data_IF_808931148291
#
_entry.id   IF_808931148291
#
_cell.length_a   1.000
_cell.length_b   1.000
_cell.length_c   1.000
_cell.angle_alpha   90.00
_cell.angle_beta   90.00
_cell.angle_gamma   90.00
#
_symmetry.space_group_name_H-M   'P 1'
#
loop_
_entity.id
_entity.type
_entity.pdbx_description
1 polymer ?
#
# COMPACT_ATOMS: atom_id res chain seq x y z
N UNK A 1 -14.04 38.15 17.38
CA UNK A 1 -14.49 36.46 17.08
C UNK A 1 -13.17 35.50 18.15
N UNK A 2 -13.95 35.42 19.35
CA UNK A 2 -13.39 34.79 20.82
C UNK A 2 -13.36 33.20 19.66
N UNK A 3 -11.58 32.99 19.33
CA UNK A 3 -11.61 31.23 19.55
C UNK A 3 -11.80 30.52 20.79
N UNK A 4 -12.82 29.55 20.88
CA UNK A 4 -13.39 29.09 21.86
C UNK A 4 -11.78 28.42 22.44
N UNK A 5 -11.45 28.42 23.51
CA UNK A 5 -10.22 27.67 24.09
C UNK A 5 -11.01 26.02 24.45
N UNK A 6 -11.02 25.75 23.46
CA UNK A 6 -11.16 23.73 23.05
C UNK A 6 -10.31 23.31 24.67
N UNK A 7 -11.34 22.92 25.64
CA UNK A 7 -11.30 22.36 26.65
C UNK A 7 -9.91 21.58 27.13
N UNK A 8 -8.71 21.57 27.84
CA UNK A 8 -7.54 20.79 27.69
C UNK A 8 -8.04 19.14 28.06
N UNK A 9 -8.85 19.70 28.74
CA UNK A 9 -9.27 18.28 29.23
C UNK A 9 -10.00 17.34 28.56
N UNK A 10 -11.28 17.80 27.69
CA UNK A 10 -11.31 17.17 26.71
C UNK A 10 -10.70 17.01 25.15
N UNK A 11 -9.32 17.72 25.18
CA UNK A 11 -8.12 16.85 24.30
C UNK A 11 -7.42 15.63 24.91
N UNK A 12 -7.44 15.57 25.88
CA UNK A 12 -6.92 14.37 27.15
C UNK A 12 -7.82 13.54 27.07
N UNK A 13 -9.13 13.61 26.99
CA UNK A 13 -10.26 12.65 26.73
C UNK A 13 -10.24 11.86 25.81
N UNK A 14 -10.53 12.33 24.55
CA UNK A 14 -10.51 12.49 23.03
C UNK A 14 -9.07 11.61 22.83
N UNK A 15 -7.75 11.51 23.01
CA UNK A 15 -7.02 10.78 22.58
C UNK A 15 -6.71 9.55 23.82
N UNK A 16 -7.22 9.87 25.27
CA UNK A 16 -7.59 8.69 26.06
C UNK A 16 -8.33 7.57 25.29
N UNK A 17 -9.66 8.29 25.24
CA UNK A 17 -10.65 7.42 23.98
C UNK A 17 -9.84 6.80 23.22
N UNK A 18 -9.42 7.33 21.92
CA UNK A 18 -8.58 6.95 20.64
C UNK A 18 -7.73 5.18 21.28
N UNK A 19 -7.10 5.87 22.17
CA UNK A 19 -5.55 4.81 22.77
C UNK A 19 -6.32 3.42 23.07
N UNK A 20 -7.61 3.86 24.03
CA UNK A 20 -8.40 2.86 24.18
C UNK A 20 -9.30 2.18 23.18
N UNK A 21 -9.75 2.73 21.96
CA UNK A 21 -10.35 2.07 21.38
C UNK A 21 -9.49 1.70 20.23
N UNK A 22 -7.95 1.82 19.88
CA UNK A 22 -7.19 1.00 19.34
C UNK A 22 -6.75 -0.34 19.90
N UNK A 23 -6.28 -0.05 21.36
CA UNK A 23 -6.23 -1.00 22.08
C UNK A 23 -7.37 -2.25 21.86
N UNK A 24 -8.82 -2.22 22.02
CA UNK A 24 -9.50 -2.47 22.18
C UNK A 24 -9.60 -3.12 20.27
N UNK A 25 -9.39 -2.60 19.36
CA UNK A 25 -9.34 -3.45 17.78
C UNK A 25 -7.74 -4.02 17.46
N UNK A 26 -7.61 -4.07 18.82
CA UNK A 26 -5.83 -4.44 18.41
C UNK A 26 -6.56 -6.05 19.54
N UNK A 27 -6.98 -5.76 20.67
CA UNK A 27 -7.33 -6.87 20.81
C UNK A 27 -8.48 -8.09 20.50
N UNK A 28 -9.55 -7.34 19.27
CA UNK A 28 -10.44 -7.60 18.98
C UNK A 28 -9.96 -8.45 17.13
N UNK A 29 -9.21 -8.09 17.03
CA UNK A 29 -7.84 -8.20 15.41
C UNK A 29 -7.42 -9.58 16.33
N UNK A 30 -6.93 -10.22 17.22
CA UNK A 30 -6.30 -11.45 17.89
C UNK A 30 -6.92 -11.81 18.39
N UNK A 31 -8.65 -12.27 18.77
CA UNK A 31 -9.50 -12.90 18.95
C UNK A 31 -9.89 -13.14 17.47
N UNK A 32 -10.14 -12.82 16.70
CA UNK A 32 -10.38 -13.30 15.23
C UNK A 32 -9.35 -13.82 14.58
N UNK A 33 -8.27 -13.45 14.64
CA UNK A 33 -6.84 -14.16 14.01
C UNK A 33 -6.87 -15.47 14.73
N UNK A 34 -7.25 -15.86 16.20
CA UNK A 34 -6.39 -16.98 16.55
C UNK A 34 -7.98 -17.28 16.74
N UNK A 35 -9.04 -17.37 17.02
CA UNK A 35 -9.99 -18.37 17.51
C UNK A 35 -11.54 -17.76 15.87
N UNK A 36 -11.02 -16.92 15.21
CA UNK A 36 -12.26 -16.74 14.12
C UNK A 36 -11.80 -17.24 12.75
N UNK A 37 -10.91 -17.94 12.59
CA UNK A 37 -10.34 -18.69 11.06
C UNK A 37 -11.24 -19.54 10.80
N UNK A 38 -11.95 -20.48 11.75
CA UNK A 38 -12.48 -21.45 10.78
C UNK A 38 -13.50 -21.41 10.82
N UNK A 39 -14.62 -19.73 10.91
CA UNK A 39 -15.48 -19.21 10.30
C UNK A 39 -15.62 -18.01 9.30
N UNK A 40 -14.02 -18.27 8.90
CA UNK A 40 -13.60 -17.45 7.36
C UNK A 40 -13.80 -18.43 6.00
N UNK A 41 -14.30 -17.90 4.80
CA UNK A 41 -14.12 -18.61 3.86
C UNK A 41 -12.84 -19.38 3.30
N UNK A 42 -12.58 -20.56 3.03
CA UNK A 42 -11.84 -21.16 2.75
C UNK A 42 -10.60 -20.29 1.67
N UNK A 43 -11.18 -19.82 0.61
CA UNK A 43 -10.45 -18.30 -0.28
C UNK A 43 -9.64 -18.00 0.30
N UNK A 44 -9.80 -17.39 1.97
CA UNK A 44 -8.82 -16.33 2.55
C UNK A 44 -7.68 -17.22 3.27
N UNK A 45 -7.47 -18.64 3.40
CA UNK A 45 -6.52 -19.38 3.76
C UNK A 45 -5.83 -20.44 2.69
N UNK A 46 -6.56 -20.51 1.20
CA UNK A 46 -5.47 -21.28 0.36
C UNK A 46 -4.10 -21.12 0.26
N UNK A 47 -3.97 -19.14 -0.03
CA UNK A 47 -2.74 -18.73 -0.27
C UNK A 47 -1.83 -19.03 0.92
N UNK A 48 -2.07 -18.93 2.52
CA UNK A 48 -1.11 -19.27 3.53
C UNK A 48 -1.09 -21.16 3.82
N UNK A 49 -1.61 -21.63 3.15
CA UNK A 49 -1.91 -23.05 3.28
C UNK A 49 -0.80 -23.39 2.35
N UNK A 50 -0.60 -23.03 0.82
CA UNK A 50 0.11 -23.41 0.04
C UNK A 50 1.35 -23.10 0.44
N UNK A 51 1.46 -21.56 1.61
CA UNK A 51 2.92 -21.00 1.65
C UNK A 51 3.55 -22.07 2.90
N UNK A 52 2.47 -22.46 3.86
CA UNK A 52 3.05 -23.24 5.01
C UNK A 52 3.51 -24.85 4.65
N UNK A 53 2.71 -25.16 3.43
CA UNK A 53 2.78 -26.35 2.63
C UNK A 53 4.24 -26.55 2.04
N UNK A 54 4.98 -25.34 1.48
CA UNK A 54 6.37 -24.95 1.12
C UNK A 54 7.24 -25.15 2.41
N UNK A 55 6.32 -24.39 3.53
CA UNK A 55 7.70 -24.44 4.34
C UNK A 55 8.03 -25.48 5.28
N UNK A 56 6.74 -26.68 5.47
CA UNK A 56 6.86 -27.66 5.79
C UNK A 56 7.85 -29.23 4.97
N UNK A 57 7.60 -28.83 3.73
CA UNK A 57 7.34 -29.78 2.22
C UNK A 57 9.45 -29.34 1.88
N UNK A 58 10.18 -28.27 2.76
CA UNK A 58 11.53 -27.73 2.67
C UNK A 58 11.95 -27.72 1.07
N UNK A 59 10.44 -27.07 0.26
CA UNK A 59 11.17 -27.05 -0.86
C UNK A 59 11.99 -26.06 -1.05
N UNK A 60 13.39 -26.34 -2.23
CA UNK A 60 14.14 -25.18 -2.60
C UNK A 60 14.20 -24.31 -3.71
N UNK A 61 13.11 -24.51 -4.49
CA UNK A 61 12.94 -23.94 -5.88
C UNK A 61 12.33 -22.22 -5.50
N UNK A 62 13.05 -21.65 -5.35
CA UNK A 62 13.16 -19.98 -5.23
C UNK A 62 12.61 -19.14 -6.60
N UNK A 63 12.39 -20.03 -7.33
CA UNK A 63 11.22 -18.99 -8.84
C UNK A 63 10.05 -19.38 -8.13
N UNK A 64 9.35 -20.04 -7.21
CA UNK A 64 8.19 -19.76 -7.04
C UNK A 64 8.29 -18.22 -6.17
N UNK A 65 8.00 -17.79 -5.94
CA UNK A 65 7.53 -16.20 -5.07
C UNK A 65 6.84 -16.98 -3.37
N UNK A 66 5.99 -18.40 -3.71
CA UNK A 66 5.40 -18.59 -2.43
C UNK A 66 6.59 -19.40 -1.47
N UNK A 67 7.79 -20.28 -2.33
CA UNK A 67 8.80 -20.52 -1.80
C UNK A 67 9.65 -19.92 -0.96
N UNK A 68 10.21 -18.88 -1.65
CA UNK A 68 10.52 -17.45 -0.87
C UNK A 68 10.20 -16.91 0.07
N UNK A 69 9.51 -16.91 0.40
CA UNK A 69 8.17 -16.32 1.63
C UNK A 69 8.42 -17.40 2.74
N UNK A 70 7.78 -18.72 2.22
CA UNK A 70 8.03 -19.57 3.27
C UNK A 70 10.12 -19.53 3.75
N UNK A 71 10.69 -19.31 3.02
CA UNK A 71 11.92 -19.40 3.61
C UNK A 71 12.19 -18.17 4.29
N UNK A 72 11.46 -17.05 4.17
CA UNK A 72 11.35 -15.65 5.07
C UNK A 72 10.42 -15.96 6.24
N UNK A 73 10.03 -17.33 6.41
CA UNK A 73 9.28 -17.56 7.71
C UNK A 73 9.91 -18.72 8.69
N UNK A 74 10.86 -19.38 7.38
CA UNK A 74 11.46 -20.68 8.11
C UNK A 74 12.81 -20.20 9.33
N UNK A 75 13.03 -18.77 8.85
CA UNK A 75 14.01 -18.02 10.07
C UNK A 75 13.16 -18.65 11.40
N UNK A 76 12.21 -18.63 11.56
CA UNK A 76 11.02 -17.95 13.01
C UNK A 76 10.34 -19.75 13.20
N UNK A 77 10.30 -20.47 12.29
CA UNK A 77 10.02 -22.00 12.31
C UNK A 77 8.41 -21.97 12.34
N UNK A 78 7.77 -23.07 12.00
CA UNK A 78 6.43 -23.38 11.39
C UNK A 78 5.64 -22.68 12.44
N UNK A 79 5.83 -23.11 13.79
CA UNK A 79 4.92 -22.92 14.93
C UNK A 79 4.73 -21.72 15.26
N UNK A 80 5.73 -20.49 14.63
CA UNK A 80 5.72 -19.09 15.34
C UNK A 80 5.00 -18.62 13.72
N UNK A 81 5.15 -19.09 12.53
CA UNK A 81 4.69 -18.03 11.69
C UNK A 81 3.37 -17.25 11.78
N UNK A 82 2.45 -17.63 12.54
CA UNK A 82 1.06 -16.98 13.05
C UNK A 82 1.25 -16.34 13.94
N UNK A 83 1.83 -16.32 15.11
CA UNK A 83 2.48 -15.42 15.96
C UNK A 83 3.22 -14.13 15.67
N UNK A 84 4.39 -14.27 14.40
CA UNK A 84 4.70 -13.21 13.70
C UNK A 84 4.25 -12.40 13.25
N UNK A 85 2.71 -13.26 12.23
CA UNK A 85 1.51 -12.26 11.66
C UNK A 85 1.03 -12.11 12.23
N UNK A 86 0.29 -11.79 13.23
CA UNK A 86 -0.39 -11.64 14.61
C UNK A 86 0.21 -10.24 14.88
N UNK A 87 1.96 -10.79 14.92
CA UNK A 87 2.45 -9.48 16.12
C UNK A 87 2.81 -8.34 14.77
N UNK A 88 3.30 -8.63 13.65
CA UNK A 88 2.92 -7.61 12.57
C UNK A 88 1.63 -7.02 12.42
N UNK A 89 0.63 -7.98 12.29
CA UNK A 89 -0.87 -6.94 12.52
C UNK A 89 -1.02 -5.78 13.68
N UNK A 90 -0.73 -6.36 14.61
CA UNK A 90 -0.88 -5.50 16.17
C UNK A 90 0.28 -4.24 15.92
N UNK A 91 1.19 -4.33 15.61
CA UNK A 91 2.21 -3.26 15.25
C UNK A 91 1.83 -2.70 13.75
N UNK A 92 1.14 -2.63 13.14
CA UNK A 92 0.08 -2.14 11.94
C UNK A 92 -0.46 -1.38 13.03
N UNK A 93 -1.62 -2.26 13.68
CA UNK A 93 -2.67 -1.10 14.08
C UNK A 93 -2.19 -0.12 15.24
N UNK A 94 -0.97 -0.16 16.01
CA UNK A 94 -0.48 0.45 16.85
C UNK A 94 0.16 1.58 16.00
N UNK A 95 0.52 1.62 14.91
CA UNK A 95 1.16 2.26 13.65
C UNK A 95 0.53 3.66 13.20
N UNK A 96 -0.54 2.55 12.60
CA UNK A 96 -1.54 3.61 12.42
C UNK A 96 -2.84 4.46 13.32
N UNK A 97 -2.90 3.70 14.50
CA UNK A 97 -3.14 4.67 15.52
C UNK A 97 -2.45 5.60 16.14
N UNK A 98 -0.84 5.50 15.98
CA UNK A 98 0.30 6.51 16.47
C UNK A 98 -0.37 7.37 16.51
N UNK A 99 0.01 8.88 17.43
CA UNK A 99 -0.11 10.23 17.08
C UNK A 99 -1.62 10.83 16.63
N UNK A 100 -2.49 10.17 17.19
CA UNK A 100 -3.90 10.27 16.72
C UNK A 100 -4.11 11.34 17.73
N UNK A 101 -4.67 12.57 17.46
CA UNK A 101 -4.93 13.86 17.61
C UNK A 101 -6.87 13.92 18.16
N UNK A 102 -7.63 13.43 17.56
CA UNK A 102 -9.07 13.01 17.82
C UNK A 102 -9.60 11.84 17.44
N UNK A 103 -11.19 11.99 17.86
CA UNK A 103 -11.71 10.73 17.50
C UNK A 103 -12.01 10.61 15.52
N UNK A 104 -12.35 11.91 14.99
CA UNK A 104 -12.35 11.47 13.78
C UNK A 104 -11.01 11.70 13.15
N UNK A 105 -9.69 11.61 13.48
CA UNK A 105 -8.34 11.41 12.65
C UNK A 105 -8.29 9.87 12.65
N UNK A 106 -9.00 9.32 14.30
CA UNK A 106 -8.68 7.71 14.35
C UNK A 106 -9.84 6.96 13.21
N UNK A 107 -11.04 7.77 13.15
CA UNK A 107 -12.03 7.05 12.17
C UNK A 107 -11.67 7.11 10.98
N UNK A 108 -10.81 8.07 10.70
CA UNK A 108 -10.60 8.52 8.86
C UNK A 108 -9.26 7.39 8.82
N UNK A 109 -8.42 7.27 9.49
CA UNK A 109 -7.46 6.36 9.50
C UNK A 109 -7.59 4.79 9.14
N UNK A 110 -8.57 4.42 10.26
CA UNK A 110 -9.82 3.29 10.40
C UNK A 110 -9.95 2.94 8.89
N UNK A 111 -10.73 3.93 7.98
CA UNK A 111 -11.43 3.57 6.58
C UNK A 111 -9.74 3.27 5.99
N UNK A 112 -9.13 3.07 6.14
CA UNK A 112 -7.60 2.70 4.86
C UNK A 112 -6.95 1.62 5.60
N UNK A 113 -7.23 1.48 6.99
CA UNK A 113 -6.57 0.14 8.32
C UNK A 113 -7.39 -1.36 8.08
N UNK A 114 -8.46 -0.67 8.42
CA UNK A 114 -9.32 -1.78 8.52
C UNK A 114 -9.47 -3.11 7.05
N UNK A 115 -9.67 -2.26 6.02
CA UNK A 115 -9.60 -2.92 4.91
C UNK A 115 -8.39 -3.81 4.87
N UNK A 116 -6.91 -3.32 4.77
CA UNK A 116 -5.98 -4.29 5.11
C UNK A 116 -5.79 -5.16 6.10
N UNK A 117 -6.01 -5.06 7.38
CA UNK A 117 -6.46 -6.47 8.06
C UNK A 117 -6.78 -7.41 7.79
N UNK A 118 -8.56 -7.15 7.41
CA UNK A 118 -9.25 -7.76 6.48
C UNK A 118 -8.70 -8.72 5.41
N UNK A 119 -8.54 -7.79 4.33
CA UNK A 119 -7.72 -8.57 3.61
C UNK A 119 -5.92 -9.12 3.30
N UNK A 120 -5.33 -8.80 4.37
CA UNK A 120 -4.01 -9.39 4.20
C UNK A 120 -3.43 -10.21 5.41
N UNK A 121 -3.92 -9.87 6.90
CA UNK A 121 -3.50 -9.95 7.87
C UNK A 121 -3.92 -10.84 8.78
N UNK A 122 -4.90 -11.46 8.25
CA UNK A 122 -5.98 -12.91 9.34
C UNK A 122 -5.31 -14.09 8.44
N UNK A 123 -4.35 -14.02 8.02
CA UNK A 123 -3.65 -15.55 7.56
C UNK A 123 -2.22 -14.69 7.38
N UNK A 124 -0.92 -15.90 7.04
CA UNK A 124 0.70 -15.67 7.16
C UNK A 124 0.57 -15.35 5.43
N UNK A 125 1.28 -14.59 4.76
CA UNK A 125 1.17 -14.26 3.24
C UNK A 125 2.74 -13.57 2.93
N UNK A 126 2.33 -13.37 1.63
CA UNK A 126 3.57 -12.06 0.99
C UNK A 126 3.37 -10.83 1.64
N UNK A 127 1.79 -10.48 1.69
CA UNK A 127 1.59 -9.29 2.23
C UNK A 127 1.84 -9.28 3.84
N UNK A 128 1.46 -10.26 4.75
CA UNK A 128 2.89 -9.68 5.76
C UNK A 128 4.23 -9.02 5.65
N UNK A 129 5.24 -9.49 4.97
CA UNK A 129 5.84 -8.86 4.61
C UNK A 129 6.10 -7.83 4.25
N UNK A 130 5.23 -7.39 2.89
CA UNK A 130 5.14 -6.35 2.77
C UNK A 130 4.75 -4.97 3.61
N UNK A 131 3.81 -5.47 4.60
CA UNK A 131 3.09 -4.90 5.77
C UNK A 131 4.59 -4.08 6.72
N UNK A 132 5.40 -5.34 7.38
CA UNK A 132 6.12 -5.11 7.55
C UNK A 132 6.91 -4.04 6.86
N UNK A 133 7.57 -4.71 5.99
CA UNK A 133 8.59 -3.18 5.62
C UNK A 133 7.47 -1.99 5.31
N UNK A 134 6.69 -1.85 5.14
CA UNK A 134 5.86 -0.65 5.02
C UNK A 134 5.84 0.19 6.53
N UNK A 135 5.58 -0.39 7.80
CA UNK A 135 5.71 -0.30 8.91
C UNK A 135 7.15 0.33 9.43
N UNK A 136 8.16 -0.52 9.04
CA UNK A 136 9.68 0.10 8.87
C UNK A 136 10.29 1.36 8.17
N UNK A 137 9.47 1.56 7.04
CA UNK A 137 9.07 2.57 5.67
C UNK A 137 8.97 3.96 7.21
N UNK A 138 7.59 3.62 7.31
CA UNK A 138 6.84 4.40 8.18
C UNK A 138 7.37 5.23 9.17
N UNK A 139 7.93 3.60 10.48
CA UNK A 139 9.00 4.22 11.00
C UNK A 139 10.04 5.30 11.35
N UNK A 140 10.86 5.04 10.09
CA UNK A 140 11.83 5.64 9.64
C UNK A 140 11.42 7.18 9.16
N UNK A 141 10.43 7.54 8.51
CA UNK A 141 9.65 8.52 7.95
C UNK A 141 9.10 9.52 9.26
N UNK A 142 8.58 8.78 10.26
CA UNK A 142 8.33 9.62 11.27
C UNK A 142 8.88 9.69 12.58
N UNK A 143 10.39 9.58 11.96
CA UNK A 143 11.26 9.70 12.38
C UNK A 143 12.34 11.19 12.90
N UNK A 144 12.75 11.61 13.78
CA UNK A 144 13.62 12.69 13.36
C UNK A 144 15.12 12.73 13.38
N UNK A 145 15.84 11.24 13.17
CA UNK A 145 16.58 10.67 13.44
C UNK A 145 17.23 10.32 11.89
N UNK A 146 15.86 9.96 11.40
CA UNK A 146 16.71 9.57 10.06
C UNK A 146 16.15 10.55 9.03
N UNK A 147 17.27 10.65 7.63
CA UNK A 147 17.13 11.86 6.83
C UNK A 147 16.53 11.24 5.98
N UNK A 148 15.79 12.56 5.16
CA UNK A 148 14.81 12.02 3.61
C UNK A 148 15.77 10.98 2.98
N UNK A 149 17.17 11.37 2.98
CA UNK A 149 18.42 10.45 1.92
C UNK A 149 18.42 9.06 2.60
N UNK A 150 18.33 9.11 4.13
CA UNK A 150 18.47 7.66 4.49
C UNK A 150 16.88 6.84 4.72
N UNK A 151 15.99 7.89 4.45
CA UNK A 151 14.66 7.01 4.18
C UNK A 151 14.21 7.13 2.52
N UNK A 152 14.83 6.85 1.55
CA UNK A 152 15.85 6.51 0.09
C UNK A 152 16.28 5.54 0.16
N UNK A 153 17.77 5.20 1.09
CA UNK A 153 17.97 3.96 0.88
C UNK A 153 17.63 2.95 1.43
N UNK A 154 17.08 3.31 2.62
CA UNK A 154 15.71 2.18 3.41
C UNK A 154 14.84 1.56 2.32
N UNK A 155 14.16 2.17 1.31
CA UNK A 155 13.17 2.07 0.69
C UNK A 155 13.85 1.40 -0.56
N UNK A 156 14.67 1.84 -1.39
CA UNK A 156 15.78 1.61 -2.07
C UNK A 156 16.17 -0.35 -1.86
N UNK A 157 16.83 -0.44 -0.42
CA UNK A 157 17.33 -2.01 -0.11
C UNK A 157 16.19 -2.36 0.48
N UNK A 158 14.89 -2.30 0.97
CA UNK A 158 13.74 -3.38 1.32
C UNK A 158 13.10 -3.27 0.21
N UNK A 159 12.71 -2.28 -1.03
CA UNK A 159 12.19 -2.62 -1.98
C UNK A 159 13.18 -3.87 -3.16
N UNK A 160 14.35 -3.32 -2.84
CA UNK A 160 14.83 -4.32 -4.14
C UNK A 160 15.63 -5.37 -3.92
N UNK A 161 15.48 -5.61 -2.18
CA UNK A 161 15.77 -7.33 -1.64
C UNK A 161 14.27 -8.11 -1.44
N UNK A 162 13.26 -7.57 -1.61
CA UNK A 162 11.46 -8.01 -1.65
C UNK A 162 11.51 -8.15 -3.44
N UNK A 163 11.83 -7.58 -4.35
CA UNK A 163 11.68 -7.85 -5.77
C UNK A 163 12.61 -8.60 -5.95
N UNK A 164 14.12 -9.03 -5.69
CA UNK A 164 14.70 -9.88 -6.28
C UNK A 164 14.19 -10.97 -5.57
N UNK A 165 13.63 -11.28 -4.24
CA UNK A 165 13.32 -12.53 -3.69
C UNK A 165 11.90 -13.21 -4.14
N UNK A 166 10.80 -11.83 -3.79
CA UNK A 166 9.72 -12.52 -3.74
C UNK A 166 8.74 -11.95 -4.62
N UNK A 167 8.53 -10.37 -5.23
CA UNK A 167 7.90 -10.05 -6.57
C UNK A 167 8.94 -9.11 -7.03
N UNK A 168 9.28 -9.70 -8.46
CA UNK A 168 9.96 -8.89 -9.38
C UNK A 168 9.10 -7.18 -9.26
N UNK A 169 8.20 -7.01 -9.82
CA UNK A 169 7.34 -5.70 -9.97
C UNK A 169 7.87 -4.52 -8.95
N UNK A 170 7.89 -5.00 -7.92
CA UNK A 170 8.62 -3.73 -6.71
C UNK A 170 9.65 -3.24 -7.38
N UNK A 171 10.43 -3.85 -8.09
CA UNK A 171 11.08 -2.99 -8.89
C UNK A 171 11.24 -2.19 -9.74
N UNK A 172 9.56 -2.29 -10.58
CA UNK A 172 9.10 -1.24 -10.97
C UNK A 172 9.03 -0.34 -10.32
N UNK A 173 7.80 -0.52 -9.28
CA UNK A 173 7.39 0.59 -8.35
C UNK A 173 8.41 1.29 -7.63
N UNK A 174 9.88 0.80 -7.72
CA UNK A 174 11.08 1.72 -7.36
C UNK A 174 11.68 2.69 -8.57
N UNK A 175 11.88 1.95 -9.09
CA UNK A 175 12.06 2.64 -10.68
C UNK A 175 11.00 3.81 -11.26
N UNK A 176 10.05 3.70 -10.89
CA UNK A 176 9.18 4.58 -11.51
C UNK A 176 8.61 5.57 -10.33
N UNK A 177 8.62 5.37 -8.86
CA UNK A 177 8.93 5.93 -7.68
C UNK A 177 9.88 7.33 -7.87
N UNK A 178 11.12 6.57 -8.26
CA UNK A 178 12.48 7.47 -8.85
C UNK A 178 12.48 8.51 -9.50
N UNK A 179 11.52 7.86 -10.90
CA UNK A 179 11.28 8.71 -12.10
C UNK A 179 10.54 9.80 -12.03
N UNK A 180 9.45 9.86 -11.18
CA UNK A 180 8.39 10.27 -10.94
C UNK A 180 9.36 11.89 -9.92
N UNK A 181 10.13 11.40 -9.18
CA UNK A 181 10.86 12.20 -7.96
C UNK A 181 12.27 13.11 -8.92
N UNK A 182 12.33 12.64 -10.21
CA UNK A 182 13.70 12.95 -10.96
C UNK A 182 13.23 13.89 -12.13
N UNK A 183 11.72 13.32 -12.53
CA UNK A 183 10.98 14.63 -13.42
C UNK A 183 10.43 15.30 -12.56
N UNK A 184 10.10 15.82 -11.71
CA UNK A 184 9.33 16.30 -10.72
C UNK A 184 9.75 18.29 -11.01
N UNK A 185 11.07 18.23 -11.05
CA UNK A 185 12.00 19.20 -11.78
C UNK A 185 11.76 20.24 -12.90
N UNK A 186 11.74 19.18 -13.67
CA UNK A 186 11.63 19.42 -15.53
C UNK A 186 11.07 20.49 -15.40
N UNK A 187 11.13 21.23 -16.63
CA UNK A 187 9.92 22.21 -17.47
C UNK A 187 9.22 21.42 -18.08
N UNK A 188 7.91 21.74 -18.69
CA UNK A 188 6.51 21.17 -18.92
C UNK A 188 7.14 19.93 -20.38
N UNK A 189 8.25 20.93 -21.31
CA UNK A 189 8.84 20.40 -22.37
C UNK A 189 9.51 18.96 -22.07
N UNK A 190 10.64 19.14 -20.85
CA UNK A 190 11.23 18.32 -21.01
C UNK A 190 9.96 16.90 -20.03
N UNK A 191 9.32 17.38 -19.56
CA UNK A 191 8.29 16.45 -19.43
C UNK A 191 7.67 15.49 -20.24
N UNK A 192 7.45 16.47 -21.28
CA UNK A 192 6.82 15.92 -22.44
C UNK A 192 7.79 14.98 -23.40
N UNK A 193 9.01 15.61 -23.34
CA UNK A 193 10.10 14.45 -23.96
C UNK A 193 10.69 13.27 -23.30
N UNK A 194 10.16 13.21 -21.66
CA UNK A 194 10.65 12.58 -20.93
C UNK A 194 9.06 11.02 -21.29
N UNK A 195 8.26 11.97 -21.36
CA UNK A 195 7.46 10.98 -21.24
C UNK A 195 7.33 10.23 -22.80
N UNK A 196 7.63 11.28 -24.61
CA UNK A 196 7.57 10.58 -25.16
C UNK A 196 8.69 9.76 -25.10
N UNK A 197 9.87 9.55 -24.75
CA UNK A 197 10.92 8.77 -24.47
C UNK A 197 10.49 7.54 -23.77
N UNK A 198 9.68 7.34 -23.02
CA UNK A 198 8.98 6.50 -21.94
C UNK A 198 8.07 5.59 -23.08
N UNK A 199 7.10 6.58 -23.68
CA UNK A 199 6.17 6.41 -24.81
C UNK A 199 6.61 5.23 -25.88
N UNK A 200 7.77 5.52 -26.40
CA UNK A 200 8.34 5.60 -27.35
C UNK A 200 9.39 4.11 -26.94
N UNK A 201 9.64 4.00 -25.68
CA UNK A 201 10.48 2.67 -25.25
C UNK A 201 9.04 1.58 -25.58
N UNK A 202 7.94 2.02 -24.88
CA UNK A 202 7.61 0.99 -24.63
C UNK A 202 6.58 0.30 -26.73
N UNK A 203 6.64 0.84 -27.15
CA UNK A 203 5.90 0.88 -28.35
C UNK A 203 7.28 -0.05 -29.59
N UNK A 204 8.48 0.45 -29.54
CA UNK A 204 9.49 -0.59 -29.99
C UNK A 204 9.81 -1.65 -28.60
N UNK A 205 9.38 -1.96 -27.48
CA UNK A 205 10.21 -2.96 -26.95
C UNK A 205 9.69 -4.21 -27.87
N UNK A 206 10.86 -5.35 -27.07
CA UNK A 206 10.04 -6.58 -27.64
C UNK A 206 8.59 -7.10 -27.38
N UNK A 207 7.93 -8.19 -28.02
CA UNK A 207 6.99 -8.57 -27.41
C UNK A 207 6.76 -9.14 -26.48
N UNK A 208 8.25 -10.29 -26.14
CA UNK A 208 8.03 -11.25 -24.74
C UNK A 208 8.34 -10.52 -23.41
N UNK A 209 8.57 -9.11 -23.62
CA UNK A 209 8.69 -8.00 -22.44
C UNK A 209 7.16 -7.94 -22.46
N UNK A 210 6.58 -7.45 -23.33
CA UNK A 210 5.31 -6.57 -23.33
C UNK A 210 4.67 -8.02 -22.74
N UNK A 211 4.58 -9.13 -23.07
CA UNK A 211 3.89 -10.99 -23.22
C UNK A 211 3.80 -10.90 -21.73
N UNK A 212 5.28 -10.74 -20.65
CA UNK A 212 5.69 -11.03 -19.58
C UNK A 212 5.10 -9.88 -18.32
N UNK A 213 5.35 -8.55 -19.36
CA UNK A 213 4.32 -7.80 -18.06
C UNK A 213 2.76 -7.80 -17.98
N UNK A 214 2.23 -7.66 -19.05
CA UNK A 214 0.55 -8.17 -19.50
C UNK A 214 0.07 -9.18 -19.01
N UNK A 215 0.64 -10.30 -19.63
CA UNK A 215 -0.22 -12.04 -19.91
C UNK A 215 -0.30 -12.41 -18.19
N UNK A 216 0.30 -11.75 -17.37
CA UNK A 216 -0.27 -12.27 -15.71
C UNK A 216 -1.53 -12.07 -15.59
N UNK A 217 -2.12 -10.91 -15.84
CA UNK A 217 -3.39 -10.38 -15.77
C UNK A 217 -4.65 -12.12 -16.34
N UNK A 218 -4.49 -11.76 -17.68
CA UNK A 218 -5.22 -12.76 -18.26
C UNK A 218 -4.84 -13.98 -17.95
N UNK A 219 -3.88 -14.50 -17.51
CA UNK A 219 -3.42 -16.18 -16.86
C UNK A 219 -4.11 -16.19 -15.74
N UNK A 220 -4.01 -15.09 -14.51
CA UNK A 220 -4.51 -15.16 -13.58
C UNK A 220 -6.18 -15.56 -13.67
N UNK A 221 -6.77 -14.45 -14.44
CA UNK A 221 -8.30 -14.88 -15.15
C UNK A 221 -8.75 -16.41 -15.30
N UNK A 222 -7.73 -16.81 -16.28
CA UNK A 222 -7.86 -18.07 -16.45
C UNK A 222 -7.91 -18.99 -15.65
N UNK A 223 -7.21 -19.06 -14.80
CA UNK A 223 -6.96 -19.68 -13.91
C UNK A 223 -8.14 -19.38 -12.46
N UNK A 224 -8.46 -18.33 -12.44
CA UNK A 224 -9.77 -18.09 -11.38
C UNK A 224 -11.01 -18.55 -12.04
N UNK A 225 -11.10 -18.78 -13.44
CA UNK A 225 -13.05 -19.29 -13.97
C UNK A 225 -12.25 -21.30 -14.27
N UNK A 226 -10.86 -21.61 -14.20
CA UNK A 226 -10.72 -23.00 -13.86
C UNK A 226 -11.14 -23.99 -12.76
N UNK A 227 -11.37 -22.81 -11.64
CA UNK A 227 -11.34 -23.48 -10.24
C UNK A 227 -12.84 -22.90 -10.14
N UNK A 228 -13.42 -22.75 -11.06
CA UNK A 228 -14.75 -22.25 -10.34
C UNK A 228 -15.07 -20.83 -9.45
N UNK A 229 -13.96 -19.99 -9.37
CA UNK A 229 -13.89 -18.78 -8.70
C UNK A 229 -14.77 -17.75 -8.98
N UNK A 230 -15.71 -17.00 -8.42
CA UNK A 230 -16.55 -15.90 -8.43
C UNK A 230 -15.97 -14.21 -8.48
N UNK A 231 -14.70 -14.17 -9.46
CA UNK A 231 -14.10 -13.10 -9.60
C UNK A 231 -15.26 -12.12 -10.80
N UNK A 232 -16.43 -11.71 -10.28
CA UNK A 232 -17.29 -10.65 -11.15
C UNK A 232 -16.74 -9.48 -11.36
N UNK A 233 -15.57 -9.10 -10.86
CA UNK A 233 -14.40 -7.89 -11.76
C UNK A 233 -13.65 -7.96 -12.23
N UNK A 234 -13.28 -9.08 -12.82
CA UNK A 234 -12.09 -9.26 -13.95
C UNK A 234 -12.15 -8.78 -14.73
N UNK A 235 -10.49 -8.05 -15.17
CA UNK A 235 -10.66 -6.95 -16.05
C UNK A 235 -9.65 -7.91 -16.93
N UNK A 236 -9.85 -8.25 -18.21
CA UNK A 236 -9.20 -8.38 -19.65
C UNK A 236 -7.89 -7.75 -20.14
N UNK A 237 -7.09 -8.13 -20.98
CA UNK A 237 -6.54 -7.45 -22.15
C UNK A 237 -7.79 -7.39 -23.30
N UNK A 238 -8.05 -6.25 -23.69
CA UNK A 238 -8.81 -6.06 -24.92
C UNK A 238 -8.04 -6.75 -25.93
N UNK A 239 -6.95 -6.72 -26.28
CA UNK A 239 -5.44 -6.96 -27.09
C UNK A 239 -4.60 -8.09 -26.43
N UNK A 240 -3.97 -8.66 -27.64
CA UNK A 240 -3.17 -9.67 -27.24
C UNK A 240 -1.62 -8.75 -26.70
N UNK A 241 -1.12 -9.01 -25.91
CA UNK A 241 -0.13 -7.77 -25.35
C UNK A 241 1.52 -8.06 -25.82
N UNK A 242 1.57 -8.11 -27.60
CA UNK A 242 2.42 -8.74 -28.43
C UNK A 242 3.04 -7.46 -29.57
N UNK A 243 2.76 -5.98 -29.25
CA UNK A 243 2.74 -4.88 -29.64
C UNK A 243 2.91 -4.13 -28.49
N UNK A 244 3.05 -3.19 -28.80
CA UNK A 244 3.61 -1.49 -28.07
C UNK A 244 2.29 -0.60 -27.77
N UNK A 245 1.48 -0.64 -29.48
CA UNK A 245 0.18 0.22 -28.83
C UNK A 245 -0.50 -0.82 -28.37
N UNK A 246 -0.86 -1.94 -28.39
CA UNK A 246 -1.86 -3.14 -28.18
C UNK A 246 -1.42 -3.18 -26.07
N UNK A 247 0.04 -2.87 -25.62
CA UNK A 247 0.53 -2.87 -24.07
C UNK A 247 -0.71 -1.60 -23.95
N UNK A 248 -0.38 -0.21 -24.72
CA UNK A 248 -0.52 1.16 -24.22
C UNK A 248 -2.11 0.99 -23.93
N UNK A 249 -2.97 0.46 -24.92
CA UNK A 249 -4.65 0.30 -25.21
C UNK A 249 -4.78 -0.52 -23.71
N UNK A 250 -4.34 -1.82 -23.47
CA UNK A 250 -4.71 -2.58 -22.56
C UNK A 250 -4.33 -1.80 -20.95
N UNK A 251 -3.24 -1.42 -21.14
CA UNK A 251 -2.87 -0.64 -19.65
C UNK A 251 -4.24 0.79 -19.15
N UNK A 252 -3.98 1.62 -20.52
CA UNK A 252 -5.23 2.65 -20.48
C UNK A 252 -6.52 1.98 -20.05
N UNK A 253 -6.93 1.40 -20.72
CA UNK A 253 -7.89 0.35 -19.95
C UNK A 253 -8.32 -0.42 -18.72
N UNK A 254 -7.01 -0.38 -18.11
CA UNK A 254 -7.15 -1.21 -17.19
C UNK A 254 -6.73 0.13 -15.98
N UNK A 255 -6.42 0.88 -16.21
CA UNK A 255 -6.45 2.25 -15.73
C UNK A 255 -8.01 2.80 -15.46
N UNK A 256 -8.61 3.02 -16.58
CA UNK A 256 -10.50 3.37 -16.25
C UNK A 256 -10.88 2.05 -15.82
N UNK A 257 -10.95 1.14 -15.84
CA UNK A 257 -11.75 -0.25 -15.38
C UNK A 257 -11.43 0.07 -13.61
N UNK A 258 -10.31 0.54 -13.11
CA UNK A 258 -9.99 0.32 -11.78
C UNK A 258 -10.01 1.91 -10.83
N UNK A 259 -10.26 2.94 -11.85
CA UNK A 259 -10.42 4.64 -11.57
C UNK A 259 -11.92 4.93 -11.59
N UNK A 260 -12.47 4.43 -12.65
CA UNK A 260 -13.70 5.10 -12.82
C UNK A 260 -14.83 3.66 -12.27
N UNK A 261 -15.46 4.32 -10.87
CA UNK A 261 -16.14 3.11 -10.52
C UNK A 261 -17.66 2.85 -11.08
N UNK A 262 -17.71 3.31 -11.91
CA UNK A 262 -19.28 3.23 -12.55
C UNK A 262 -19.30 2.06 -13.71
N UNK A 263 -18.28 1.60 -14.08
CA UNK A 263 -17.79 0.79 -15.45
C UNK A 263 -17.87 -0.78 -14.52
N UNK A 264 -16.92 -1.00 -13.46
CA UNK A 264 -16.91 -2.39 -13.07
C UNK A 264 -17.71 -2.30 -11.51
N UNK A 265 -18.68 -1.09 -11.82
CA UNK A 265 -19.68 -1.82 -10.17
C UNK A 265 -20.74 -3.49 -10.36
N UNK A 266 -20.34 -4.47 -9.66
CA UNK A 266 -21.73 -5.13 -9.80
C UNK A 266 -22.30 -5.78 -8.37
N UNK A 267 -21.61 -5.24 -7.37
CA UNK A 267 -21.91 -5.11 -5.85
C UNK A 267 -21.74 -4.50 -5.29
N UNK A 268 -22.35 -4.03 -3.77
CA UNK A 268 -22.38 -2.54 -3.15
C UNK A 268 -21.01 -2.98 -2.39
N UNK A 269 -20.25 -3.96 -2.04
CA UNK A 269 -18.51 -4.47 -1.71
C UNK A 269 -17.60 -3.35 -3.02
N UNK A 270 -17.91 -3.46 -4.44
CA UNK A 270 -16.88 -3.16 -5.35
C UNK A 270 -16.87 -1.30 -4.96
N UNK A 271 -18.65 -0.99 -4.69
CA UNK A 271 -18.57 0.49 -4.84
C UNK A 271 -17.33 0.86 -3.42
N UNK A 272 -17.48 0.16 -2.59
CA UNK A 272 -17.12 0.46 -1.02
C UNK A 272 -15.08 0.45 -1.30
N UNK A 273 -15.16 -0.62 -2.34
CA UNK A 273 -13.49 -0.72 -2.97
C UNK A 273 -12.65 0.33 -3.44
N UNK A 274 -13.73 0.63 -4.52
CA UNK A 274 -13.91 2.14 -5.36
C UNK A 274 -13.31 3.32 -4.65
N UNK A 275 -14.26 3.48 -3.60
CA UNK A 275 -14.33 4.90 -3.07
C UNK A 275 -13.08 4.58 -2.52
N UNK A 276 -12.67 3.71 -1.68
CA UNK A 276 -11.66 3.47 -1.04
C UNK A 276 -10.45 4.24 -1.79
N UNK A 277 -10.13 3.52 -2.76
CA UNK A 277 -9.33 3.67 -4.09
C UNK A 277 -9.04 5.21 -4.16
N UNK A 278 -10.13 5.99 -4.56
CA UNK A 278 -10.51 6.89 -5.10
C UNK A 278 -10.11 7.97 -3.76
N UNK A 279 -10.45 7.66 -2.28
CA UNK A 279 -9.86 8.48 -1.08
C UNK A 279 -8.10 8.14 -0.89
N UNK A 280 -8.20 7.19 -1.31
CA UNK A 280 -6.37 7.29 -1.03
C UNK A 280 -5.67 7.44 -2.37
N UNK A 281 -6.04 7.73 -3.66
CA UNK A 281 -5.67 8.52 -4.84
C UNK A 281 -5.55 10.06 -4.39
N UNK A 282 -6.66 10.39 -3.81
CA UNK A 282 -7.03 11.69 -3.33
C UNK A 282 -5.60 12.11 -2.77
N UNK A 283 -5.93 11.57 -1.46
CA UNK A 283 -4.92 11.79 -0.37
C UNK A 283 -3.03 12.15 -0.78
N UNK A 284 -2.93 10.88 -1.54
CA UNK A 284 -1.48 11.19 -2.42
C UNK A 284 -1.50 11.88 -3.20
N UNK A 285 -2.32 12.42 -3.79
CA UNK A 285 -2.10 13.36 -4.81
C UNK A 285 -2.22 14.61 -4.37
N UNK A 286 -3.02 15.04 -3.17
CA UNK A 286 -2.92 16.08 -2.44
C UNK A 286 -1.30 16.16 -1.88
N UNK A 287 -0.48 15.01 -1.35
CA UNK A 287 0.31 14.85 -0.71
C UNK A 287 1.68 15.36 -1.80
N UNK A 288 1.33 15.06 -3.10
CA UNK A 288 2.49 15.70 -4.59
C UNK A 288 1.99 16.70 -4.74
N UNK A 289 0.61 17.63 -4.64
CA UNK A 289 0.47 19.12 -4.71
C UNK A 289 1.57 20.09 -3.95
N UNK A 290 1.50 21.16 -4.48
CA UNK A 290 2.01 22.32 -3.83
C UNK A 290 3.15 22.60 -3.63
N UNK A 291 3.31 24.10 -3.30
CA UNK A 291 5.38 24.54 -3.43
C UNK A 291 6.52 23.56 -2.86
N UNK A 292 7.89 23.78 -3.82
CA UNK A 292 8.57 22.98 -3.44
C UNK A 292 9.24 22.43 -2.27
N UNK A 293 9.08 21.48 -1.26
CA UNK A 293 9.45 20.91 -0.10
C UNK A 293 10.68 21.56 0.43
N UNK A 294 10.34 22.40 1.51
CA UNK A 294 11.05 23.29 1.84
C UNK A 294 12.42 21.89 3.21
N UNK A 295 10.89 21.61 3.91
CA UNK A 295 11.73 20.70 5.01
C UNK A 295 12.05 19.23 4.33
N UNK A 296 12.80 18.78 5.74
CA UNK A 296 13.08 16.91 5.46
C UNK A 296 11.76 16.70 5.52
N UNK A 297 11.21 16.49 6.62
CA UNK A 297 9.61 16.61 6.89
C UNK A 297 8.36 16.20 5.53
N UNK A 298 8.27 17.29 5.32
CA UNK A 298 8.07 17.70 3.70
C UNK A 298 8.50 16.90 2.64
N UNK A 299 9.84 16.58 2.16
CA UNK A 299 10.45 15.76 1.58
C UNK A 299 10.12 14.20 1.62
N UNK A 300 10.03 13.20 2.93
CA UNK A 300 9.69 12.27 3.72
C UNK A 300 8.29 12.04 2.97
N UNK A 301 7.58 13.38 3.45
CA UNK A 301 6.21 13.10 3.10
C UNK A 301 5.49 13.21 1.98
N UNK A 302 6.23 13.95 0.85
CA UNK A 302 6.73 13.46 -0.46
C UNK A 302 6.82 12.39 -1.08
N UNK A 303 7.53 11.45 -0.52
CA UNK A 303 8.24 10.55 -0.41
C UNK A 303 7.29 9.18 -0.86
N UNK A 304 6.07 9.41 0.47
CA UNK A 304 5.21 8.35 0.63
C UNK A 304 4.12 8.27 -0.25
N UNK A 305 3.70 9.78 -0.67
CA UNK A 305 2.76 9.95 -1.65
C UNK A 305 3.28 9.51 -2.70
N UNK A 306 4.73 9.68 -3.55
CA UNK A 306 4.87 9.37 -4.94
C UNK A 306 5.23 7.58 -4.86
N UNK A 307 5.37 7.02 -3.84
CA UNK A 307 5.57 5.66 -3.49
C UNK A 307 4.07 5.10 -3.87
N UNK A 308 2.65 5.74 -3.19
CA UNK A 308 1.70 4.94 -3.04
C UNK A 308 1.18 5.36 -4.61
N UNK A 309 1.17 6.54 -5.06
CA UNK A 309 0.94 6.20 -7.21
C UNK A 309 1.95 5.87 -7.70
N UNK A 310 3.01 5.18 -6.99
CA UNK A 310 3.79 4.58 -7.88
C UNK A 310 3.15 3.26 -8.12
N UNK A 311 2.88 2.74 -7.01
CA UNK A 311 2.15 1.35 -6.64
C UNK A 311 1.03 1.14 -7.71
N UNK A 312 0.17 2.35 -7.21
CA UNK A 312 -1.13 2.44 -8.23
C UNK A 312 -1.53 2.40 -9.57
N UNK A 313 0.30 2.94 -10.23
CA UNK A 313 0.08 3.19 -11.51
C UNK A 313 0.84 1.46 -12.17
N UNK A 314 2.05 0.83 -11.03
CA UNK A 314 2.14 0.11 -11.31
C UNK A 314 1.16 -1.54 -11.38
N UNK A 315 0.24 -1.34 -10.49
CA UNK A 315 -0.50 -2.33 -10.54
C UNK A 315 -2.04 -2.45 -11.84
N UNK A 316 -2.16 -1.14 -11.94
CA UNK A 316 -2.60 -1.23 -13.42
C UNK A 316 -2.38 -2.25 -14.73
N UNK A 317 -0.65 -2.47 -14.63
CA UNK A 317 -0.30 -3.69 -15.30
C UNK A 317 -0.55 -5.44 -14.99
N UNK A 318 -0.23 -5.64 -13.90
CA UNK A 318 -0.35 -6.84 -13.39
C UNK A 318 -1.81 -6.88 -12.67
N UNK A 319 -2.86 -6.42 -12.45
CA UNK A 319 -3.86 -6.36 -11.30
C UNK A 319 -4.83 -7.16 -12.26
N UNK A 320 -5.37 -8.22 -11.94
CA UNK A 320 -6.59 -9.20 -12.59
C UNK A 320 -7.97 -8.20 -11.83
N UNK A 321 -8.29 -7.96 -10.90
CA UNK A 321 -9.96 -7.81 -10.80
C UNK A 321 -9.36 -6.74 -9.41
N UNK A 322 -10.45 -6.20 -9.02
CA UNK A 322 -10.39 -5.01 -8.10
C UNK A 322 -10.20 -5.89 -6.49
N UNK A 323 -10.28 -6.52 -6.15
CA UNK A 323 -10.47 -7.25 -5.08
C UNK A 323 -8.81 -7.74 -4.84
N UNK A 324 -8.31 -7.91 -5.84
CA UNK A 324 -6.54 -8.59 -5.69
C UNK A 324 -5.91 -6.64 -5.38
N UNK A 325 -6.94 -6.00 -6.53
CA UNK A 325 -5.64 -4.79 -6.67
C UNK A 325 -5.88 -3.85 -5.23
N UNK A 326 -7.46 -4.33 -4.75
CA UNK A 326 -7.37 -3.34 -3.34
C UNK A 326 -6.37 -4.07 -2.22
N UNK A 327 -6.51 -5.71 -2.17
CA UNK A 327 -5.68 -5.96 -1.22
C UNK A 327 -3.72 -5.84 -1.25
N UNK A 328 -3.64 -5.66 -2.84
CA UNK A 328 -2.07 -4.74 -2.53
C UNK A 328 -2.03 -3.93 -2.50
N UNK A 329 -3.16 -3.04 -2.49
CA UNK A 329 -2.65 -0.90 -2.43
C UNK A 329 -2.86 -1.09 -0.45
N UNK A 330 -3.85 -1.87 -0.13
CA UNK A 330 -4.36 -1.61 1.53
C UNK A 330 -2.88 -2.35 2.33
N UNK A 331 -2.11 -3.10 1.74
CA UNK A 331 -1.08 -3.37 2.15
C UNK A 331 0.27 -1.79 2.58
N UNK A 332 0.01 -1.31 1.93
CA UNK A 332 0.78 0.33 1.51
C UNK A 332 -0.38 0.98 2.20
N UNK A 333 -1.49 0.87 2.54
CA UNK A 333 -1.97 2.26 3.40
C UNK A 333 -1.67 3.04 4.73
N UNK A 334 -0.78 2.32 4.79
CA UNK A 334 0.18 3.07 6.19
C UNK A 334 0.99 3.99 5.59
N UNK A 335 1.58 4.00 4.16
CA UNK A 335 2.35 5.11 3.58
C UNK A 335 1.22 6.31 3.65
N UNK A 336 -0.13 6.73 4.12
CA UNK A 336 -0.96 7.45 4.46
C UNK A 336 -1.11 7.96 5.54
N UNK A 337 -0.89 7.35 6.29
CA UNK A 337 -0.16 7.93 7.97
C UNK A 337 0.41 9.39 7.92
N UNK A 338 2.08 9.36 7.61
CA UNK A 338 2.42 10.64 7.14
C UNK A 338 2.07 11.72 6.56
N UNK A 339 1.00 11.03 5.10
CA UNK A 339 0.15 12.35 4.60
C UNK A 339 -1.43 12.64 5.75
N UNK A 340 -1.76 12.22 6.58
CA UNK A 340 -2.93 12.43 7.19
C UNK A 340 -2.38 13.37 8.37
N UNK A 341 -1.04 12.80 9.69
CA UNK A 341 -0.96 13.40 10.38
C UNK A 341 -0.41 14.83 10.60
N UNK A 342 -0.28 15.30 9.48
CA UNK A 342 -0.36 17.34 9.64
C UNK A 342 -0.62 17.42 10.59
N UNK A 343 0.21 17.78 11.29
CA UNK A 343 0.25 18.88 12.78
C UNK A 343 -0.28 20.38 11.19
N UNK A 344 -1.06 20.92 11.67
CA UNK A 344 -1.68 22.57 10.92
C UNK A 344 0.16 23.22 11.45
N UNK A 345 0.97 23.56 10.29
CA UNK A 345 1.99 24.89 10.55
C UNK A 345 1.67 25.89 11.55
N UNK A 346 0.40 26.31 11.42
CA UNK A 346 0.05 27.07 12.35
C UNK A 346 -0.81 26.60 13.94
N UNK A 347 -0.16 25.28 14.63
CA UNK A 347 0.02 25.01 15.72
C UNK A 347 1.33 24.83 16.77
N UNK A 348 1.87 24.86 15.31
CA UNK A 348 3.42 24.89 15.55
C UNK A 348 3.69 25.90 15.82
N UNK A 349 3.73 26.89 14.83
CA UNK A 349 3.58 28.49 15.38
C UNK A 349 2.77 28.88 16.50
N UNK A 350 1.47 28.67 16.53
CA UNK A 350 0.85 29.26 17.89
C UNK A 350 1.73 28.54 19.26
N UNK A 351 2.31 27.14 19.57
CA UNK A 351 2.96 26.57 20.26
C UNK A 351 4.55 27.25 20.47
N UNK A 352 4.69 28.05 19.61
CA UNK A 352 6.02 28.73 19.59
C UNK A 352 5.72 30.24 20.06
N UNK A 353 4.72 30.72 19.67
CA UNK A 353 4.43 31.95 19.84
C UNK A 353 4.22 32.24 21.76
N UNK A 354 3.17 30.60 22.09
CA UNK A 354 3.08 30.50 23.55
C UNK A 354 4.33 30.02 24.41
N UNK A 355 5.20 29.27 23.89
CA UNK A 355 6.29 29.33 24.78
C UNK A 355 7.01 30.71 24.73
N UNK A 356 7.29 31.81 24.05
CA UNK A 356 7.82 33.17 23.75
C UNK A 356 7.01 34.15 24.58
N UNK A 357 6.21 33.85 24.71
CA UNK A 357 5.24 34.41 25.46
C UNK A 357 5.13 34.42 27.30
N UNK A 358 5.38 33.48 27.57
CA UNK A 358 5.69 32.74 28.84
C UNK A 358 7.01 32.96 29.20
N UNK A 359 8.10 33.20 28.84
CA UNK A 359 9.44 33.83 29.04
C UNK A 359 8.69 35.21 29.04
#
# INVERSE_FOLDING_TARGET
MQAARLDRDWVLAERGLATVASLVLSLLYLVIYFFGRDALPEKWVTDSNKMLEFLVSGSTDLDDSFAATAKVFSVFGAEYVNVVTATVGVAYLAMASSRVASLRDLATRWLFVLPCMLLNLLSPGKETVVIAMSIVLVMGGMSRGVSFRALVVMTMVLYGCYALFIRNYYAMILVLALGIRATARLSPAWKAIVLACVVGAILVAPSEILYILQSPRDISNNYALSIGSDNRTMIWNLYPPTSGVNFIVNYLYAAVMFVLPVISFRAPVDLAMMLMHAAILRVALRGLSGTPAATDAERKRRWFATLVVAHILVQFIFEPDLGSYVRHLTSVSLFLIPLLTALPAKQDEARRHMRGAIQ
#
